data_IF_405245893195
#
_entry.id   IF_405245893195
#
_cell.length_a   1.000
_cell.length_b   1.000
_cell.length_c   1.000
_cell.angle_alpha   90.00
_cell.angle_beta   90.00
_cell.angle_gamma   90.00
#
_symmetry.space_group_name_H-M   'P 1'
#
loop_
_entity.id
_entity.type
_entity.pdbx_description
1 polymer ?
#
# COMPACT_ATOMS: atom_id res chain seq x y z
N UNK A 1 12.13 1.82 0.67
CA UNK A 1 11.23 2.63 1.45
C UNK A 1 9.83 1.56 1.66
N UNK A 2 8.90 1.91 2.87
CA UNK A 2 8.02 1.45 3.00
C UNK A 2 6.75 2.32 3.40
N UNK A 3 5.97 2.96 3.02
CA UNK A 3 4.72 3.39 3.70
C UNK A 3 3.81 2.59 3.65
N UNK A 4 3.37 2.71 5.01
CA UNK A 4 2.14 2.45 5.78
C UNK A 4 1.06 3.12 5.56
N UNK A 5 -0.05 2.35 5.06
CA UNK A 5 -1.07 2.96 4.67
C UNK A 5 -2.81 1.94 5.92
N UNK A 6 -3.13 3.26 6.66
CA UNK A 6 -4.30 2.35 7.25
C UNK A 6 -5.67 2.81 6.70
N UNK A 7 -6.76 1.49 6.50
CA UNK A 7 -7.82 2.08 5.76
C UNK A 7 -8.80 1.49 6.66
N UNK A 8 -10.27 1.93 6.50
CA UNK A 8 -11.30 0.71 6.92
C UNK A 8 -11.41 -0.89 6.23
N UNK A 9 -11.55 -1.61 6.58
CA UNK A 9 -11.66 -3.09 5.57
C UNK A 9 -12.78 -3.43 5.28
N UNK A 10 -14.23 -3.03 5.97
CA UNK A 10 -15.21 -3.07 5.92
C UNK A 10 -15.40 -2.08 4.60
N UNK A 11 -14.81 -0.86 4.51
CA UNK A 11 -15.40 0.23 3.74
C UNK A 11 -14.57 -0.33 2.21
N UNK A 12 -13.52 -0.82 2.48
CA UNK A 12 -12.83 -1.02 1.44
C UNK A 12 -13.16 -2.00 0.29
N UNK A 13 -13.54 -3.17 1.17
CA UNK A 13 -14.67 -4.30 0.56
C UNK A 13 -15.73 -3.94 -0.55
N UNK A 14 -16.92 -3.10 0.82
CA UNK A 14 -17.41 -2.76 0.26
C UNK A 14 -17.57 -1.76 -1.09
N UNK A 15 -16.37 -0.66 -1.07
CA UNK A 15 -16.60 -0.17 -2.67
C UNK A 15 -16.12 -0.92 -3.35
N UNK A 16 -15.13 -2.16 -3.70
CA UNK A 16 -14.88 -2.87 -4.57
C UNK A 16 -16.18 -3.45 -5.02
N UNK A 17 -17.45 -3.55 -4.41
CA UNK A 17 -18.50 -4.36 -4.75
C UNK A 17 -19.38 -3.26 -5.49
N UNK A 18 -19.21 -2.33 -5.39
CA UNK A 18 -20.09 -1.16 -5.54
C UNK A 18 -19.83 -0.76 -6.81
N UNK A 19 -21.49 -0.82 -7.28
CA UNK A 19 -21.76 -0.09 -8.88
C UNK A 19 -21.42 1.18 -8.84
N UNK A 20 -21.85 2.40 -8.01
CA UNK A 20 -21.86 3.65 -7.96
C UNK A 20 -20.20 3.98 -8.10
N UNK A 21 -19.58 3.28 -7.08
CA UNK A 21 -17.79 3.63 -6.71
C UNK A 21 -16.93 3.09 -8.33
N UNK A 22 -17.57 1.86 -8.91
CA UNK A 22 -16.98 1.80 -10.50
C UNK A 22 -17.67 2.70 -11.72
N UNK A 23 -18.89 3.14 -11.64
CA UNK A 23 -19.52 4.41 -12.13
C UNK A 23 -18.61 5.49 -11.88
N UNK A 24 -18.27 5.75 -11.19
CA UNK A 24 -17.12 7.24 -11.03
C UNK A 24 -15.94 7.33 -11.13
N UNK A 25 -15.34 6.14 -11.13
CA UNK A 25 -13.91 5.85 -11.31
C UNK A 25 -13.31 5.63 -9.88
N UNK A 26 -13.53 5.24 -8.66
CA UNK A 26 -13.26 5.25 -7.53
C UNK A 26 -12.55 3.60 -8.09
N UNK A 27 -13.04 2.72 -8.37
CA UNK A 27 -12.16 1.21 -9.14
C UNK A 27 -12.44 1.25 -10.17
N UNK A 28 -11.10 0.21 -10.70
CA UNK A 28 -10.95 0.12 -12.43
C UNK A 28 -12.13 -0.46 -12.72
N UNK A 29 -12.87 -1.74 -11.62
CA UNK A 29 -13.49 -3.24 -12.02
C UNK A 29 -13.85 -3.40 -10.87
N UNK A 30 -15.32 -4.02 -10.85
CA UNK A 30 -16.11 -4.59 -9.88
C UNK A 30 -15.46 -6.14 -9.67
N UNK A 31 -15.40 -6.28 -8.25
CA UNK A 31 -14.88 -7.66 -7.28
C UNK A 31 -16.11 -8.66 -7.93
N UNK A 32 -15.43 -9.88 -8.66
CA UNK A 32 -16.31 -11.18 -8.51
C UNK A 32 -17.09 -11.58 -7.62
N UNK A 33 -18.25 -11.95 -7.65
CA UNK A 33 -18.75 -12.25 -6.32
C UNK A 33 -18.71 -13.59 -5.48
N UNK A 34 -18.11 -14.78 -6.74
CA UNK A 34 -17.56 -15.89 -6.86
C UNK A 34 -16.67 -16.25 -5.67
N UNK A 35 -16.23 -15.79 -5.86
CA UNK A 35 -14.66 -15.27 -4.77
C UNK A 35 -14.31 -15.54 -2.66
N UNK A 36 -13.45 -16.78 -2.21
CA UNK A 36 -13.29 -17.44 -1.10
C UNK A 36 -13.11 -15.77 -0.82
N UNK A 37 -12.54 -15.53 0.76
CA UNK A 37 -12.03 -14.52 1.54
C UNK A 37 -10.82 -14.30 1.01
N UNK A 38 -9.72 -15.06 0.68
CA UNK A 38 -8.54 -15.18 0.51
C UNK A 38 -8.42 -14.30 -0.95
N UNK A 39 -9.11 -14.85 -1.77
CA UNK A 39 -9.33 -14.49 -3.58
C UNK A 39 -10.25 -13.01 -3.18
N UNK A 40 -10.83 -12.44 -2.82
CA UNK A 40 -11.18 -11.23 -2.35
C UNK A 40 -9.84 -10.16 -1.87
N UNK A 41 -9.77 -10.90 -0.83
CA UNK A 41 -8.12 -9.94 -0.54
C UNK A 41 -6.60 -10.26 -1.45
N UNK A 42 -6.79 -11.19 -2.32
CA UNK A 42 -5.41 -10.98 -3.31
C UNK A 42 -6.51 -10.06 -4.62
N UNK A 43 -7.59 -10.20 -4.71
CA UNK A 43 -8.38 -9.10 -5.71
C UNK A 43 -8.11 -7.79 -5.34
N UNK A 44 -8.18 -7.16 -4.26
CA UNK A 44 -8.51 -5.95 -3.83
C UNK A 44 -6.47 -5.53 -3.54
N UNK A 45 -5.74 -6.56 -3.17
CA UNK A 45 -4.07 -5.94 -3.57
C UNK A 45 -3.99 -5.50 -4.71
N UNK A 46 -4.41 -6.48 -5.73
CA UNK A 46 -3.92 -6.47 -7.23
C UNK A 46 -4.41 -5.31 -7.81
N UNK A 47 -5.76 -4.61 -7.27
CA UNK A 47 -6.23 -3.61 -7.67
C UNK A 47 -5.70 -2.50 -6.88
N UNK A 48 -5.21 -2.50 -6.07
CA UNK A 48 -5.03 -1.01 -5.66
C UNK A 48 -3.46 -1.03 -5.99
N UNK A 49 -2.38 -2.14 -6.19
CA UNK A 49 -1.34 -2.40 -6.48
C UNK A 49 -1.52 -1.24 -8.11
N UNK A 50 -2.00 -1.74 -8.75
CA UNK A 50 -2.51 -0.88 -10.33
C UNK A 50 -3.21 0.68 -10.42
N UNK A 51 -3.91 1.31 -9.31
CA UNK A 51 -4.31 2.58 -8.63
C UNK A 51 -3.18 3.16 -7.91
N UNK A 52 -2.20 2.60 -7.57
CA UNK A 52 -1.80 3.11 -6.30
C UNK A 52 -0.33 3.76 -6.92
N UNK A 53 0.17 5.23 -6.76
CA UNK A 53 1.20 5.40 -7.23
C UNK A 53 2.26 6.00 -6.27
N UNK A 54 3.56 5.65 -6.69
CA UNK A 54 4.27 5.92 -5.98
C UNK A 54 4.92 6.50 -6.83
N UNK A 55 5.49 7.87 -6.61
CA UNK A 55 7.22 8.71 -7.23
C UNK A 55 7.78 9.25 -5.93
N UNK A 56 9.02 8.82 -6.66
CA UNK A 56 10.39 9.22 -5.30
C UNK A 56 11.54 9.68 -6.91
N UNK A 57 11.34 10.88 -6.20
CA UNK A 57 12.52 12.30 -6.55
C UNK A 57 12.16 12.11 -8.22
N UNK A 58 10.40 12.46 -8.40
CA UNK A 58 10.13 12.71 -9.46
C UNK A 58 9.94 11.85 -10.45
N UNK A 59 10.03 10.44 -10.23
CA UNK A 59 10.05 9.43 -10.68
C UNK A 59 9.11 8.28 -10.30
N UNK A 60 8.18 8.21 -11.12
CA UNK A 60 7.36 6.68 -10.48
C UNK A 60 8.00 5.40 -10.34
N UNK A 61 7.60 4.99 -9.58
CA UNK A 61 8.03 3.54 -8.88
C UNK A 61 7.00 2.93 -8.61
N UNK A 62 7.22 1.33 -9.11
CA UNK A 62 5.89 0.37 -9.45
C UNK A 62 5.95 0.24 -8.03
N UNK A 63 4.76 0.03 -7.45
CA UNK A 63 4.33 -0.73 -6.18
C UNK A 63 4.55 -2.75 -6.36
N UNK A 64 5.38 -2.98 -6.12
CA UNK A 64 6.01 -4.47 -6.14
C UNK A 64 4.91 -5.24 -4.80
N UNK A 65 4.75 -4.89 -3.37
CA UNK A 65 4.15 -5.83 -2.61
C UNK A 65 3.00 -4.79 -2.39
N UNK A 66 1.76 -5.05 -1.79
CA UNK A 66 1.23 -4.78 -0.79
C UNK A 66 0.21 -5.98 0.19
N UNK A 67 1.09 -5.70 1.35
CA UNK A 67 0.42 -6.71 2.32
C UNK A 67 -0.76 -6.14 3.58
N UNK A 68 -1.50 -6.66 3.52
CA UNK A 68 -2.43 -6.73 3.89
C UNK A 68 -2.23 -7.26 5.35
N UNK A 69 -2.76 -6.64 6.07
CA UNK A 69 -3.16 -6.87 7.54
C UNK A 69 -4.18 -6.81 8.51
N UNK A 70 -4.95 -7.43 8.55
CA UNK A 70 -6.29 -7.24 9.39
C UNK A 70 -5.75 -7.60 11.22
N UNK A 71 -5.67 -6.30 12.03
CA UNK A 71 -5.29 -6.08 13.51
C UNK A 71 -6.02 -6.85 13.72
N UNK A 72 -6.59 -7.97 14.24
CA UNK A 72 -7.44 -8.92 15.55
C UNK A 72 -8.72 -9.36 15.08
N UNK A 73 -8.76 -10.25 15.85
CA UNK A 73 -10.28 -11.33 15.89
C UNK A 73 -11.36 -10.74 16.89
N UNK A 74 -11.00 -9.56 17.19
CA UNK A 74 -12.09 -8.92 18.26
C UNK A 74 -12.98 -7.55 17.91
N UNK A 75 -12.28 -7.14 16.62
CA UNK A 75 -12.93 -6.16 16.03
C UNK A 75 -12.74 -5.35 14.42
N UNK A 76 -12.69 -6.28 13.38
CA UNK A 76 -12.33 -6.43 11.42
C UNK A 76 -12.64 -5.04 10.99
N UNK A 77 -12.29 -4.00 11.78
CA UNK A 77 -12.76 -2.81 11.11
C UNK A 77 -11.61 -2.00 10.76
N UNK A 78 -10.22 -2.21 10.87
CA UNK A 78 -9.22 -1.61 10.37
C UNK A 78 -8.16 -2.68 9.56
N UNK A 79 -8.36 -2.45 8.46
CA UNK A 79 -6.93 -3.02 7.52
C UNK A 79 -5.82 -2.26 7.66
N UNK A 80 -4.44 -2.45 7.55
CA UNK A 80 -3.18 -1.94 7.33
C UNK A 80 -2.62 -2.86 6.04
N UNK A 81 -2.60 -1.63 5.29
CA UNK A 81 -1.46 -1.69 3.79
C UNK A 81 -0.24 -1.78 4.05
N UNK A 82 0.76 -2.40 3.72
CA UNK A 82 1.70 -1.85 3.77
C UNK A 82 2.36 -2.05 2.37
N UNK A 83 2.31 -0.69 1.52
CA UNK A 83 3.18 -0.99 0.33
C UNK A 83 4.62 -1.12 0.07
N UNK A 84 4.96 -1.73 -0.56
CA UNK A 84 6.46 -2.15 -0.74
C UNK A 84 7.24 -1.54 -2.02
N UNK A 85 8.29 -0.73 -2.05
CA UNK A 85 9.15 -0.64 -3.69
C UNK A 85 10.52 -0.74 -3.76
N UNK A 86 11.18 -1.20 -4.59
CA UNK A 86 12.24 -0.95 -4.54
C UNK A 86 12.78 0.11 -5.56
N UNK A 87 13.82 0.90 -5.37
CA UNK A 87 14.73 2.23 -6.38
C UNK A 87 15.96 1.93 -5.80
N UNK A 88 16.45 2.90 -6.87
CA UNK A 88 18.00 2.24 -6.88
C UNK A 88 18.83 4.10 -6.51
N UNK A 89 17.92 4.82 -5.94
CA UNK A 89 18.08 6.12 -5.54
C UNK A 89 19.22 5.94 -4.61
N UNK A 90 20.65 6.21 -4.59
CA UNK A 90 20.60 6.88 -3.29
C UNK A 90 20.40 7.53 -2.28
N UNK A 91 19.87 8.57 -2.73
CA UNK A 91 19.25 9.79 -1.60
C UNK A 91 17.68 9.70 -2.37
N UNK A 92 16.81 9.66 -1.24
CA UNK A 92 15.33 10.03 -1.26
C UNK A 92 15.17 11.18 -0.42
N UNK A 93 14.85 12.20 -1.36
CA UNK A 93 14.91 13.66 -0.78
C UNK A 93 12.99 14.18 -1.14
N UNK A 94 12.15 13.48 -2.11
CA UNK A 94 10.94 13.60 -1.94
C UNK A 94 10.46 12.50 -2.22
N UNK A 95 9.11 12.26 -1.68
CA UNK A 95 8.04 11.20 -1.75
C UNK A 95 6.86 11.33 -2.07
N UNK A 96 6.03 11.15 -3.04
CA UNK A 96 4.44 11.76 -3.58
C UNK A 96 3.97 9.95 -3.56
N UNK A 97 2.68 9.87 -2.94
CA UNK A 97 1.88 8.79 -2.78
C UNK A 97 0.57 9.25 -2.95
N UNK A 98 0.04 8.90 -4.36
CA UNK A 98 -1.44 9.04 -5.15
C UNK A 98 -2.24 7.30 -4.68
N UNK A 99 -2.94 7.37 -3.74
CA UNK A 99 -4.15 6.38 -3.89
C UNK A 99 -5.43 6.15 -3.89
N UNK A 100 -5.67 5.30 -4.44
CA UNK A 100 -7.10 4.68 -5.04
C UNK A 100 -8.02 5.17 -3.64
N UNK A 101 -9.22 5.70 -4.42
CA UNK A 101 -10.02 6.72 -3.83
C UNK A 101 -11.33 5.24 -3.54
N UNK A 102 -11.29 4.80 -3.57
CA UNK A 102 -11.41 3.20 -3.28
C UNK A 102 -11.08 2.99 -1.72
N UNK A 103 -10.14 3.53 -1.43
CA UNK A 103 -9.65 3.56 0.35
C UNK A 103 -10.34 3.91 1.20
N UNK A 104 -10.99 5.08 0.15
CA UNK A 104 -11.68 6.22 2.01
C UNK A 104 -10.90 6.99 2.77
N UNK A 105 -11.45 7.11 3.61
CA UNK A 105 -10.45 7.79 4.39
C UNK A 105 -9.31 6.92 5.11
N UNK A 106 -7.98 7.26 4.71
CA UNK A 106 -6.55 6.57 4.91
C UNK A 106 -5.66 7.36 6.18
N UNK A 107 -5.22 6.68 6.95
CA UNK A 107 -3.63 7.07 7.82
C UNK A 107 -2.27 6.89 6.98
N UNK A 108 -1.45 7.57 6.55
CA UNK A 108 -0.60 7.55 5.72
C UNK A 108 0.76 7.64 6.43
N UNK A 109 1.75 6.61 6.68
CA UNK A 109 2.69 7.32 7.30
C UNK A 109 4.28 6.96 6.69
N UNK A 110 5.24 7.55 6.39
CA UNK A 110 6.62 7.59 5.68
C UNK A 110 7.66 7.44 6.61
N UNK A 111 8.25 6.27 6.18
CA UNK A 111 9.54 5.93 7.11
C UNK A 111 10.93 6.45 5.94
N UNK A 112 11.52 7.58 6.38
CA UNK A 112 12.83 7.47 5.83
C UNK A 112 13.66 6.55 6.21
N UNK A 113 14.06 5.66 5.25
CA UNK A 113 15.16 4.90 5.67
C UNK A 113 16.81 5.24 5.53
N UNK A 114 17.39 5.26 6.39
CA UNK A 114 19.07 5.04 6.43
C UNK A 114 19.65 4.68 5.61
N UNK A 115 20.32 5.14 4.22
CA UNK A 115 21.55 4.17 3.81
C UNK A 115 22.87 4.26 4.12
N UNK A 116 23.20 2.84 4.06
CA UNK A 116 24.43 2.48 4.56
C UNK A 116 25.19 1.41 3.52
N UNK A 117 25.90 1.68 2.80
CA UNK A 117 26.56 0.29 1.89
C UNK A 117 27.76 -0.44 2.94
N UNK A 118 27.53 -1.69 3.37
CA UNK A 118 28.19 -2.49 3.85
C UNK A 118 28.83 -3.27 3.58
N UNK A 119 30.07 -3.64 3.33
CA UNK A 119 30.56 -4.52 2.62
C UNK A 119 30.43 -6.05 3.21
N UNK A 120 31.12 -7.20 2.70
CA UNK A 120 30.72 -8.41 3.07
C UNK A 120 31.40 -8.97 4.37
N UNK A 121 30.66 -8.98 5.12
CA UNK A 121 31.47 -9.66 6.33
C UNK A 121 31.62 -8.25 7.29
N UNK A 122 31.11 -7.07 6.86
CA UNK A 122 31.15 -6.26 7.85
C UNK A 122 30.13 -5.77 8.79
N UNK A 123 30.37 -4.92 10.07
CA UNK A 123 29.22 -4.36 10.39
C UNK A 123 28.71 -2.98 10.21
N UNK A 124 27.33 -2.61 10.18
CA UNK A 124 27.00 -1.17 10.45
C UNK A 124 26.22 -1.01 11.56
N UNK A 125 27.01 0.40 11.97
CA UNK A 125 25.96 0.83 13.02
C UNK A 125 25.24 2.41 12.98
N UNK A 126 23.95 2.02 12.90
CA UNK A 126 22.89 3.00 12.66
C UNK A 126 22.80 4.03 14.03
N UNK A 127 23.03 5.10 14.25
CA UNK A 127 22.39 5.64 15.28
C UNK A 127 21.41 6.43 14.74
N UNK A 128 19.96 6.41 15.36
CA UNK A 128 18.62 7.09 15.26
C UNK A 128 19.09 8.69 16.42
N UNK A 129 18.20 9.88 16.37
CA UNK A 129 18.14 11.17 16.66
C UNK A 129 16.95 10.79 17.09
#
# INVERSE_FOLDING_TARGET
>A
MWPTVRTNATHLLSAFRSEPAWLFGDIDALMPEDLTAEEQIDYVKSALQKTTTLVINKQKIPVETVSYTSHSEALPHDAELVLQSRHTFAHVDEVTLSLSKALGSVHTSFVKPQYQRVGAGESATVKYK
#
